data_IF_457371690803
#
_entry.id   IF_457371690803
#
_cell.length_a   1.000
_cell.length_b   1.000
_cell.length_c   1.000
_cell.angle_alpha   90.00
_cell.angle_beta   90.00
_cell.angle_gamma   90.00
#
_symmetry.space_group_name_H-M   'P 1'
#
loop_
_entity.id
_entity.type
_entity.pdbx_description
1 polymer ?
#
# COMPACT_ATOMS: atom_id res chain seq x y z
N UNK A 1 2.21 -2.26 -20.04
CA UNK A 1 1.26 -1.24 -19.23
C UNK A 1 1.49 -1.03 -18.68
N UNK A 2 1.89 -0.49 -17.38
CA UNK A 2 2.12 1.09 -16.85
C UNK A 2 2.92 2.30 -17.67
N UNK A 3 3.62 1.90 -18.37
CA UNK A 3 4.20 3.00 -19.20
C UNK A 3 3.03 3.57 -20.49
N UNK A 4 2.67 2.49 -20.98
CA UNK A 4 1.55 2.73 -21.95
C UNK A 4 0.21 3.86 -21.18
N UNK A 5 0.22 2.93 -20.05
CA UNK A 5 -1.18 4.01 -19.50
C UNK A 5 -0.65 5.49 -19.35
N UNK A 6 0.87 5.46 -18.39
CA UNK A 6 1.62 7.00 -17.86
C UNK A 6 1.23 7.27 -19.48
N UNK A 7 1.19 7.24 -20.58
CA UNK A 7 1.77 7.63 -22.13
C UNK A 7 0.24 8.58 -22.27
N UNK A 8 -0.93 8.35 -21.92
CA UNK A 8 -2.22 8.58 -22.02
C UNK A 8 -1.87 9.99 -22.04
N UNK A 9 -3.45 10.91 -23.06
CA UNK A 9 -3.79 12.13 -22.45
C UNK A 9 -5.10 12.64 -22.16
N UNK A 10 -6.20 13.12 -21.68
CA UNK A 10 -7.23 13.88 -21.75
C UNK A 10 -7.79 13.73 -22.73
N UNK A 11 -8.98 12.85 -23.09
CA UNK A 11 -9.72 12.34 -24.19
C UNK A 11 -9.37 11.01 -24.77
N UNK A 12 -8.14 10.23 -24.25
CA UNK A 12 -8.26 8.98 -24.38
C UNK A 12 -8.78 7.95 -24.07
N UNK A 13 -9.19 6.66 -24.54
CA UNK A 13 -9.98 5.63 -23.79
C UNK A 13 -9.10 5.05 -23.25
N UNK A 14 -9.65 3.93 -22.11
CA UNK A 14 -9.62 2.70 -21.69
C UNK A 14 -10.55 2.07 -22.16
N UNK A 15 -10.48 0.71 -22.81
CA UNK A 15 -10.94 -0.73 -23.07
C UNK A 15 -12.17 -0.72 -22.03
N UNK A 16 -11.68 -1.08 -21.06
CA UNK A 16 -11.87 -1.94 -19.99
C UNK A 16 -12.11 -1.00 -18.05
N UNK A 17 -12.68 -1.24 -17.87
CA UNK A 17 -12.61 -0.60 -16.35
C UNK A 17 -13.76 -1.11 -15.49
N UNK A 18 -13.15 -1.88 -14.72
CA UNK A 18 -14.71 -2.91 -13.51
C UNK A 18 -13.81 -2.62 -12.31
N UNK A 19 -15.00 -2.54 -11.46
CA UNK A 19 -15.12 -2.28 -10.30
C UNK A 19 -16.31 -1.55 -9.70
N UNK A 20 -16.63 -1.12 -7.95
CA UNK A 20 -15.59 -1.23 -7.20
C UNK A 20 -15.35 -2.74 -6.86
N UNK A 21 -14.16 -3.22 -6.61
CA UNK A 21 -13.74 -4.61 -6.11
C UNK A 21 -12.93 -4.83 -4.86
N UNK A 22 -12.95 -5.86 -4.65
CA UNK A 22 -12.15 -6.27 -2.94
C UNK A 22 -13.69 -6.11 -2.07
N UNK A 23 -13.31 -6.28 -0.76
CA UNK A 23 -14.18 -6.30 0.67
C UNK A 23 -13.74 -4.69 0.76
N UNK A 24 -14.79 -3.71 1.23
CA UNK A 24 -14.10 -2.79 1.64
C UNK A 24 -13.69 -2.60 3.62
N UNK A 25 -12.71 -1.81 3.46
CA UNK A 25 -11.98 -1.56 4.47
C UNK A 25 -12.68 -1.50 5.71
N UNK A 26 -12.18 -2.47 6.64
CA UNK A 26 -13.12 -2.01 8.35
C UNK A 26 -13.47 -1.17 9.04
N UNK A 27 -13.95 -0.67 9.04
CA UNK A 27 -13.93 1.08 9.89
C UNK A 27 -15.19 1.04 10.97
N UNK A 28 -14.25 1.27 11.87
CA UNK A 28 -15.02 1.57 13.56
C UNK A 28 -14.30 2.71 14.20
N UNK A 29 -14.65 3.24 15.59
CA UNK A 29 -13.69 3.79 16.13
C UNK A 29 -12.98 2.96 17.08
N UNK A 30 -11.74 2.49 16.56
CA UNK A 30 -10.87 1.81 17.47
C UNK A 30 -10.36 2.96 18.78
N UNK A 31 -9.89 4.12 18.39
CA UNK A 31 -9.50 5.13 19.58
C UNK A 31 -8.11 5.79 18.77
N UNK A 32 -7.06 5.56 19.15
CA UNK A 32 -6.09 5.49 17.94
C UNK A 32 -5.85 4.72 16.98
N UNK A 33 -5.81 5.32 15.61
CA UNK A 33 -5.75 4.35 14.31
C UNK A 33 -4.44 4.94 13.50
N UNK A 34 -3.44 4.17 13.25
CA UNK A 34 -2.74 5.09 12.35
C UNK A 34 -2.46 4.17 11.01
N UNK A 35 -2.91 5.12 9.94
CA UNK A 35 -2.52 5.36 8.63
C UNK A 35 -0.88 4.96 7.67
N UNK A 36 -0.75 4.28 7.56
CA UNK A 36 0.65 3.79 6.98
C UNK A 36 0.55 3.67 5.18
N UNK A 37 1.14 5.25 4.32
CA UNK A 37 1.61 4.91 2.99
C UNK A 37 2.81 4.58 2.82
N UNK A 38 3.13 3.86 1.80
CA UNK A 38 4.43 3.68 1.09
C UNK A 38 4.65 3.98 -0.34
N UNK A 39 5.21 5.01 -1.07
CA UNK A 39 5.12 5.72 -2.06
C UNK A 39 3.85 6.05 -2.85
N UNK A 40 3.48 5.20 -4.00
CA UNK A 40 2.08 5.03 -4.15
C UNK A 40 1.23 5.02 -3.05
N UNK A 41 1.41 3.60 -2.27
CA UNK A 41 0.62 3.03 -1.21
C UNK A 41 -0.30 4.74 -0.37
N UNK A 42 0.34 5.74 -0.46
CA UNK A 42 -0.22 7.16 0.37
C UNK A 42 -1.54 7.33 -0.56
N UNK A 43 -1.65 6.89 -1.48
CA UNK A 43 -3.07 7.55 -2.68
C UNK A 43 -3.71 6.70 -1.85
N UNK A 44 -3.57 5.22 -1.86
CA UNK A 44 -4.65 4.40 -1.31
C UNK A 44 -5.02 4.11 0.06
N UNK A 45 -3.94 4.82 0.90
CA UNK A 45 -4.10 4.75 2.29
C UNK A 45 -5.03 5.96 2.63
N UNK A 46 -5.29 6.91 1.99
CA UNK A 46 -5.73 8.29 1.97
C UNK A 46 -7.56 8.10 2.16
N UNK A 47 -8.06 7.59 1.56
CA UNK A 47 -9.48 7.34 1.50
C UNK A 47 -9.27 6.69 2.96
N UNK A 48 -9.04 5.73 3.40
CA UNK A 48 -8.93 4.97 4.57
C UNK A 48 -8.97 5.73 5.91
N UNK A 49 -7.95 6.86 5.63
CA UNK A 49 -7.38 7.85 6.73
C UNK A 49 -8.73 8.66 6.68
N UNK A 50 -9.17 9.37 5.93
CA UNK A 50 -10.48 9.87 5.84
C UNK A 50 -11.66 8.95 6.84
N UNK A 51 -12.06 7.60 6.20
CA UNK A 51 -13.35 7.18 6.84
C UNK A 51 -12.61 6.52 8.21
N UNK A 52 -11.87 6.43 8.35
CA UNK A 52 -11.10 6.11 10.16
C UNK A 52 -11.40 8.23 11.15
N UNK A 53 -10.79 8.76 10.32
CA UNK A 53 -11.36 10.45 10.81
C UNK A 53 -12.83 10.59 11.06
N UNK A 54 -13.39 10.21 9.77
CA UNK A 54 -14.85 9.93 10.35
C UNK A 54 -15.79 9.75 10.98
N UNK A 55 -15.05 8.08 11.06
CA UNK A 55 -16.01 7.31 12.55
C UNK A 55 -15.40 8.32 13.83
N UNK A 56 -14.34 9.25 13.97
CA UNK A 56 -14.02 9.57 15.41
C UNK A 56 -12.98 9.01 15.85
N UNK A 57 -11.92 8.35 15.00
CA UNK A 57 -10.81 8.06 15.41
C UNK A 57 -9.73 9.37 15.54
N UNK A 58 -8.63 8.98 16.34
CA UNK A 58 -7.16 10.05 16.50
C UNK A 58 -6.66 9.44 15.47
N UNK A 59 -6.29 10.00 14.24
CA UNK A 59 -5.82 9.74 13.19
C UNK A 59 -4.16 9.95 13.28
N UNK A 60 -3.53 8.89 13.08
CA UNK A 60 -2.30 9.06 12.85
C UNK A 60 -1.67 8.78 11.26
N UNK A 61 -0.93 9.76 10.68
CA UNK A 61 -0.34 9.39 9.18
C UNK A 61 0.75 9.54 9.45
N UNK A 62 0.90 7.65 8.64
CA UNK A 62 2.83 8.25 8.48
C UNK A 62 3.12 8.02 6.95
N UNK A 63 3.85 8.99 6.14
CA UNK A 63 3.81 8.21 4.93
C UNK A 63 5.40 8.71 4.57
N UNK A 64 5.79 7.53 3.97
CA UNK A 64 7.14 7.05 3.28
C UNK A 64 7.29 7.41 1.79
N UNK A 65 8.16 7.68 1.45
CA UNK A 65 9.02 7.96 0.48
C UNK A 65 10.32 7.98 0.18
N UNK A 66 10.88 7.88 -0.93
CA UNK A 66 12.44 7.59 -1.24
C UNK A 66 13.11 9.01 -0.97
N UNK A 67 12.46 9.95 -1.31
CA UNK A 67 13.00 11.24 -1.50
C UNK A 67 11.79 12.58 -1.67
N UNK A 68 12.30 13.62 -1.19
CA UNK A 68 11.14 14.52 -1.27
C UNK A 68 10.31 14.58 -2.22
N UNK A 69 10.55 14.45 -3.11
CA UNK A 69 10.33 15.09 -4.86
C UNK A 69 9.34 13.90 -4.92
N UNK A 70 9.60 12.66 -4.22
CA UNK A 70 8.41 11.71 -3.90
C UNK A 70 7.63 11.04 -3.24
N UNK A 71 7.13 12.81 -2.32
CA UNK A 71 6.34 12.50 -1.53
C UNK A 71 5.15 12.70 -2.13
N UNK A 72 3.86 12.68 -2.02
CA UNK A 72 2.56 12.60 -2.55
C UNK A 72 1.39 13.09 -1.64
N UNK A 73 0.73 14.25 -2.00
CA UNK A 73 -0.60 13.85 -0.80
C UNK A 73 -0.27 14.53 0.63
N UNK A 74 0.35 15.11 0.39
CA UNK A 74 0.92 15.85 2.19
C UNK A 74 0.17 16.25 2.97
N UNK A 75 -0.73 17.49 2.16
CA UNK A 75 -1.77 18.40 2.19
C UNK A 75 -3.05 17.84 2.72
N UNK A 76 -2.93 16.84 1.87
CA UNK A 76 -4.80 16.29 1.83
C UNK A 76 -4.60 15.08 3.07
N UNK A 77 -2.88 14.38 3.43
CA UNK A 77 -3.07 13.55 4.38
C UNK A 77 -3.28 14.48 5.52
N UNK A 78 -2.48 15.24 6.03
CA UNK A 78 -2.37 16.35 6.74
C UNK A 78 -4.07 17.07 7.41
N UNK A 79 -4.53 17.21 6.08
CA UNK A 79 -6.40 18.39 6.72
C UNK A 79 -6.95 16.43 7.03
N UNK A 80 -6.60 15.05 6.91
CA UNK A 80 -7.30 14.24 7.18
C UNK A 80 -6.64 13.49 8.66
N UNK A 81 -5.90 14.14 9.33
CA UNK A 81 -5.14 13.56 10.35
C UNK A 81 -5.35 14.48 11.57
N UNK A 82 -5.07 13.72 12.55
CA UNK A 82 -4.79 14.59 13.77
C UNK A 82 -2.93 14.89 13.85
N UNK A 83 -2.30 13.87 13.68
CA UNK A 83 -1.03 14.01 13.69
C UNK A 83 -0.35 13.05 11.71
N UNK A 84 0.60 14.17 11.21
CA UNK A 84 0.69 13.98 10.05
C UNK A 84 2.56 13.79 9.76
N UNK A 85 3.18 12.43 10.13
CA UNK A 85 4.57 12.10 9.57
C UNK A 85 4.69 11.70 7.73
N UNK A 86 5.65 12.63 7.53
CA UNK A 86 6.20 12.33 5.97
C UNK A 86 7.94 12.04 6.82
N UNK A 87 7.90 10.71 5.89
CA UNK A 87 9.25 9.84 6.20
C UNK A 87 10.37 9.84 4.92
N UNK A 88 11.09 10.41 4.36
CA UNK A 88 12.04 9.97 3.35
C UNK A 88 13.39 9.04 3.78
N UNK A 89 13.68 8.07 3.52
CA UNK A 89 15.25 7.41 3.04
C UNK A 89 16.03 8.03 3.11
N UNK A 90 16.75 9.06 2.25
CA UNK A 90 17.24 9.60 2.17
C UNK A 90 17.26 10.83 3.01
N UNK A 91 16.84 11.22 3.74
CA UNK A 91 16.73 12.23 4.63
C UNK A 91 16.20 13.41 4.10
N UNK A 92 15.81 13.71 2.77
CA UNK A 92 15.56 15.00 1.93
C UNK A 92 14.81 15.42 2.70
N UNK A 93 13.55 15.13 3.38
CA UNK A 93 12.48 15.82 4.29
C UNK A 93 11.48 15.12 5.05
N UNK A 94 11.66 16.03 5.83
CA UNK A 94 10.46 15.24 7.36
C UNK A 94 11.36 14.28 7.80
N UNK A 95 11.19 13.39 8.49
CA UNK A 95 11.72 12.25 9.25
C UNK A 95 12.93 11.05 8.24
N UNK A 96 14.09 11.25 8.63
CA UNK A 96 15.22 10.61 8.25
C UNK A 96 14.90 9.05 8.52
N UNK A 97 14.67 8.19 7.56
CA UNK A 97 14.82 6.86 7.86
C UNK A 97 12.82 6.36 7.01
N UNK A 98 12.79 4.69 7.64
CA UNK A 98 11.82 4.51 6.71
C UNK A 98 10.51 4.62 7.96
N UNK A 99 9.17 4.11 7.50
CA UNK A 99 8.12 4.66 8.01
C UNK A 99 7.82 3.91 9.00
N UNK A 100 8.36 2.53 9.70
CA UNK A 100 8.66 1.64 10.30
C UNK A 100 9.46 2.02 11.94
N UNK A 101 10.57 2.80 11.58
CA UNK A 101 11.50 3.38 12.49
C UNK A 101 10.38 4.42 13.59
N UNK A 102 9.88 5.05 12.31
CA UNK A 102 8.60 6.48 12.96
C UNK A 102 7.75 5.60 13.84
N UNK A 103 7.06 4.78 13.23
CA UNK A 103 5.91 4.16 14.07
C UNK A 103 6.54 3.37 15.27
N UNK A 104 7.87 2.65 15.34
CA UNK A 104 8.22 2.51 16.72
C UNK A 104 8.93 3.86 17.28
N UNK A 105 9.19 5.07 17.08
CA UNK A 105 9.37 5.99 17.96
C UNK A 105 8.20 6.04 18.76
N UNK A 106 6.99 6.25 17.78
CA UNK A 106 5.62 6.57 18.42
C UNK A 106 5.32 5.37 19.87
N UNK A 107 5.35 4.58 19.22
CA UNK A 107 5.29 3.10 20.33
C UNK A 107 6.53 3.34 21.40
N UNK A 108 7.35 3.42 21.72
CA UNK A 108 8.75 3.61 22.56
C UNK A 108 8.17 5.50 23.33
N UNK A 109 7.60 5.93 22.53
CA UNK A 109 7.31 7.39 23.65
C UNK A 109 6.04 6.89 24.03
N UNK A 110 5.54 5.93 24.58
CA UNK A 110 4.16 5.74 25.25
C UNK A 110 3.02 5.67 23.96
N UNK A 111 2.98 6.70 23.11
CA UNK A 111 2.19 6.88 22.32
C UNK A 111 1.05 5.61 22.53
N UNK A 112 -0.47 5.56 22.83
CA UNK A 112 -1.26 4.72 22.38
C UNK A 112 -1.23 4.58 20.82
N UNK A 113 -1.48 2.92 20.52
CA UNK A 113 -1.94 2.93 19.37
C UNK A 113 -2.85 1.71 19.25
N UNK A 114 -4.00 1.80 18.63
CA UNK A 114 -5.01 0.78 19.09
C UNK A 114 -5.52 0.15 17.60
N UNK A 115 -4.61 0.50 16.84
CA UNK A 115 -4.91 0.06 14.78
C UNK A 115 -4.08 0.80 14.02
N UNK A 116 -3.63 0.15 13.26
CA UNK A 116 -2.24 -0.03 12.66
C UNK A 116 -3.47 -0.44 10.97
N UNK A 117 -3.06 0.20 9.93
CA UNK A 117 -3.26 0.01 8.65
C UNK A 117 -2.08 0.41 7.56
N UNK A 118 -1.64 -0.14 6.70
CA UNK A 118 -0.11 -0.58 6.24
C UNK A 118 -0.45 -0.59 4.72
N UNK A 119 -0.13 0.06 3.35
CA UNK A 119 -0.40 -0.11 1.87
C UNK A 119 0.55 0.31 1.51
N UNK A 120 1.53 -0.38 0.68
CA UNK A 120 2.61 -0.33 0.60
C UNK A 120 3.49 -1.41 -0.25
N UNK A 121 4.62 -1.40 -0.71
CA UNK A 121 5.89 -2.68 -0.84
C UNK A 121 5.73 -3.62 0.11
N UNK A 122 5.61 -5.13 -0.39
CA UNK A 122 5.67 -6.43 0.29
C UNK A 122 6.85 -5.97 1.77
N UNK A 123 8.30 -5.51 1.07
CA UNK A 123 8.77 -5.17 2.45
C UNK A 123 8.48 -4.57 3.67
N UNK A 124 7.89 -3.33 3.16
CA UNK A 124 7.68 -2.50 4.22
C UNK A 124 6.42 -3.02 5.16
N UNK A 125 5.14 -3.68 4.33
CA UNK A 125 4.35 -3.98 4.90
C UNK A 125 4.50 -5.29 5.77
N UNK A 126 5.58 -6.07 5.46
CA UNK A 126 6.33 -7.31 6.20
C UNK A 126 6.67 -6.47 7.72
N UNK A 127 7.07 -5.09 7.26
CA UNK A 127 8.15 -4.46 8.38
C UNK A 127 7.90 -4.05 9.56
N UNK A 128 5.86 -3.26 9.13
CA UNK A 128 5.18 -2.69 10.10
C UNK A 128 4.54 -4.01 10.57
N UNK A 129 4.33 -5.04 10.04
CA UNK A 129 3.79 -5.93 10.73
C UNK A 129 4.93 -6.72 11.95
N UNK A 130 6.38 -6.90 11.66
CA UNK A 130 7.09 -7.09 12.52
C UNK A 130 7.41 -6.12 13.59
N UNK A 131 7.66 -4.74 13.48
CA UNK A 131 7.48 -4.28 14.66
C UNK A 131 6.02 -3.97 15.67
N UNK A 132 4.55 -4.42 14.77
CA UNK A 132 3.57 -4.27 16.19
C UNK A 132 3.41 -5.62 16.79
N UNK A 133 3.72 -6.69 16.10
CA UNK A 133 3.66 -7.98 16.38
C UNK A 133 4.16 -8.28 17.82
N UNK A 134 4.70 -7.38 18.73
CA UNK A 134 5.82 -7.88 20.13
C UNK A 134 4.68 -6.97 21.17
N UNK A 135 4.37 -5.87 20.40
CA UNK A 135 3.00 -4.73 21.40
C UNK A 135 1.66 -5.70 21.08
N UNK A 136 1.51 -6.49 20.42
CA UNK A 136 -0.18 -6.95 20.00
C UNK A 136 -0.59 -6.34 19.94
N UNK A 137 -0.34 -5.12 18.43
CA UNK A 137 -1.02 -4.15 18.18
C UNK A 137 -2.01 -4.35 16.78
N UNK A 138 -3.05 -4.41 16.51
CA UNK A 138 -3.88 -4.75 15.79
C UNK A 138 -3.89 -4.26 14.32
N UNK A 139 -3.10 -4.72 13.66
CA UNK A 139 -2.26 -4.38 12.17
C UNK A 139 -2.99 -5.17 10.92
N UNK A 140 -3.46 -4.31 9.93
CA UNK A 140 -4.12 -4.83 8.92
C UNK A 140 -2.97 -4.34 7.95
N UNK A 141 -2.84 -5.16 6.82
CA UNK A 141 -1.97 -4.87 5.30
C UNK A 141 -2.73 -5.25 4.21
N UNK A 142 -3.13 -3.92 3.50
CA UNK A 142 -3.69 -4.40 2.00
C UNK A 142 -2.56 -4.51 1.14
N UNK A 143 -3.18 -6.19 0.90
CA UNK A 143 -2.01 -6.67 0.05
C UNK A 143 -1.80 -6.93 -1.51
N UNK A 144 -0.83 -6.95 -2.24
CA UNK A 144 -1.03 -6.43 -3.94
C UNK A 144 -0.31 -7.34 -4.52
N UNK A 145 -1.10 -9.06 -4.35
CA UNK A 145 -0.38 -10.21 -4.81
C UNK A 145 -1.08 -9.70 -6.83
N UNK A 146 -0.46 -10.48 -7.27
CA UNK A 146 -0.80 -10.75 -8.98
C UNK A 146 -2.38 -10.92 -9.17
N UNK A 147 -2.74 -9.87 -9.85
CA UNK A 147 -4.63 -10.23 -9.97
C UNK A 147 -4.95 -10.15 -11.78
N UNK A 148 -6.09 -11.28 -12.36
CA UNK A 148 -5.93 -10.88 -13.64
C UNK A 148 -7.82 -10.79 -13.09
N UNK A 149 -8.31 -11.29 -13.07
CA UNK A 149 -9.79 -11.43 -12.95
C UNK A 149 -10.33 -10.37 -12.47
N UNK A 150 -9.99 -10.41 -10.74
CA UNK A 150 -10.36 -9.65 -10.23
C UNK A 150 -11.70 -9.81 -8.98
N UNK A 151 -12.38 -10.93 -9.66
CA UNK A 151 -13.47 -11.48 -9.32
C UNK A 151 -13.64 -12.98 -8.44
N UNK A 152 -12.25 -13.67 -8.39
CA UNK A 152 -12.16 -15.04 -7.68
C UNK A 152 -12.04 -16.44 -8.60
N UNK A 153 -12.81 -16.06 -9.67
CA UNK A 153 -12.55 -16.93 -10.52
C UNK A 153 -11.06 -18.00 -10.96
N UNK A 154 -9.83 -17.40 -10.98
CA UNK A 154 -8.37 -17.99 -11.35
C UNK A 154 -7.58 -18.14 -10.13
N UNK A 155 -7.89 -17.65 -9.24
CA UNK A 155 -7.05 -17.64 -7.56
C UNK A 155 -5.70 -17.52 -8.11
N UNK A 156 -5.04 -16.69 -9.10
CA UNK A 156 -4.21 -15.54 -9.01
C UNK A 156 -3.48 -14.89 -8.24
N UNK A 157 -4.39 -14.29 -7.80
CA UNK A 157 -4.48 -13.41 -6.45
C UNK A 157 -4.39 -14.33 -4.82
N UNK A 158 -4.32 -15.29 -5.23
CA UNK A 158 -4.14 -16.42 -3.73
C UNK A 158 -2.72 -15.87 -2.88
N UNK A 159 -3.06 -15.82 -1.75
CA UNK A 159 -2.12 -14.99 -0.97
C UNK A 159 -2.82 -16.52 0.38
N UNK A 160 -1.64 -16.95 1.31
CA UNK A 160 -1.75 -17.77 2.50
C UNK A 160 -1.82 -16.56 3.86
N UNK A 161 -3.09 -16.74 4.43
CA UNK A 161 -3.13 -15.84 5.75
C UNK A 161 -3.71 -17.35 7.02
N UNK A 162 -2.79 -17.08 7.44
CA UNK A 162 -3.00 -17.86 9.08
C UNK A 162 -2.50 -20.02 8.23
N UNK A 163 -3.04 -20.62 8.43
CA UNK A 163 -3.50 -21.88 7.87
C UNK A 163 -4.04 -22.13 6.46
N UNK A 164 -4.74 -20.52 6.55
CA UNK A 164 -6.21 -21.16 5.38
C UNK A 164 -5.15 -20.12 4.04
N UNK A 165 -5.70 -21.01 2.40
CA UNK A 165 -5.63 -19.87 1.43
C UNK A 165 -6.67 -18.98 0.73
N UNK A 166 -6.48 -17.25 0.89
CA UNK A 166 -7.53 -16.64 0.66
C UNK A 166 -7.27 -16.05 -0.78
N UNK A 167 -8.29 -15.86 -1.30
CA UNK A 167 -8.37 -14.70 -2.65
C UNK A 167 -8.19 -13.53 -2.54
N UNK A 168 -7.62 -12.61 -2.54
CA UNK A 168 -7.01 -11.22 -2.31
C UNK A 168 -8.39 -10.18 -2.93
N UNK A 169 -8.47 -10.60 -4.52
CA UNK A 169 -9.76 -9.90 -4.80
C UNK A 169 -11.10 -10.18 -4.33
N UNK A 170 -11.63 -11.13 -3.76
CA UNK A 170 -12.48 -11.65 -2.91
C UNK A 170 -12.85 -11.36 -1.52
N UNK A 171 -11.96 -12.07 -0.34
CA UNK A 171 -11.44 -12.44 0.70
C UNK A 171 -10.94 -10.83 1.30
N UNK A 172 -9.97 -10.10 0.51
CA UNK A 172 -9.21 -8.96 1.07
C UNK A 172 -9.95 -7.65 0.06
N UNK A 173 -8.45 -6.78 -0.10
CA UNK A 173 -7.24 -7.26 -0.45
C UNK A 173 -6.67 -6.89 0.76
N UNK A 174 -7.62 -6.65 2.55
CA UNK A 174 -6.89 -5.98 3.35
C UNK A 174 -7.27 -7.52 4.53
N UNK A 175 -5.37 -7.88 5.10
CA UNK A 175 -5.78 -8.78 5.90
C UNK A 175 -4.76 -8.78 7.13
N UNK A 176 -5.01 -9.67 8.05
CA UNK A 176 -4.17 -9.81 9.66
C UNK A 176 -2.74 -10.23 8.98
N UNK A 177 -2.04 -8.73 9.17
CA UNK A 177 -0.74 -8.43 9.03
C UNK A 177 0.19 -9.77 9.64
N UNK A 178 -0.26 -9.92 10.92
CA UNK A 178 0.57 -11.10 11.59
C UNK A 178 0.24 -12.53 11.10
N UNK A 179 -0.82 -12.88 10.45
CA UNK A 179 -1.17 -14.04 9.61
C UNK A 179 -0.69 -14.01 8.26
N UNK A 180 -0.21 -13.27 7.56
CA UNK A 180 0.82 -13.17 5.77
C UNK A 180 1.56 -14.22 6.11
N UNK A 181 1.72 -15.02 5.33
CA UNK A 181 2.97 -15.28 4.51
C UNK A 181 3.13 -14.34 3.27
N UNK A 182 4.03 -13.59 3.98
CA UNK A 182 4.84 -12.61 3.65
C UNK A 182 6.26 -12.83 2.08
N UNK A 183 6.28 -14.44 2.72
CA UNK A 183 7.54 -15.27 1.80
C UNK A 183 6.99 -15.88 0.72
N UNK A 184 5.78 -16.21 1.09
CA UNK A 184 4.73 -17.00 -0.50
C UNK A 184 4.42 -15.85 -1.06
N UNK A 185 4.03 -14.43 -1.24
CA UNK A 185 3.54 -13.50 -1.37
C UNK A 185 4.64 -12.82 -2.37
N UNK A 186 5.88 -12.90 -2.04
CA UNK A 186 7.13 -11.95 -2.49
C UNK A 186 7.63 -12.96 -3.81
N UNK A 187 7.18 -14.51 -3.34
CA UNK A 187 7.87 -15.70 -4.37
C UNK A 187 6.81 -15.66 -5.42
N UNK A 188 5.94 -15.30 -5.34
CA UNK A 188 4.56 -15.11 -6.35
C UNK A 188 4.54 -14.34 -6.89
N UNK A 189 5.03 -12.74 -6.18
CA UNK A 189 4.84 -11.85 -7.02
C UNK A 189 6.15 -11.49 -8.27
N UNK A 190 7.31 -12.36 -7.81
CA UNK A 190 8.33 -12.56 -8.71
C UNK A 190 8.14 -13.29 -9.76
N UNK A 191 6.98 -14.12 -10.11
CA UNK A 191 7.10 -15.07 -11.01
C UNK A 191 7.14 -14.73 -12.64
N UNK A 192 6.70 -13.32 -13.06
CA UNK A 192 6.58 -12.53 -14.64
C UNK A 192 7.72 -11.73 -14.32
N UNK A 193 8.60 -11.71 -13.59
CA UNK A 193 9.59 -10.87 -13.77
C UNK A 193 10.51 -10.72 -15.14
N UNK A 194 10.89 -11.91 -16.05
CA UNK A 194 11.52 -12.10 -17.31
C UNK A 194 10.67 -11.51 -18.04
N UNK A 195 8.99 -11.80 -18.19
CA UNK A 195 8.00 -11.44 -19.16
C UNK A 195 8.03 -9.92 -18.99
N UNK A 196 7.92 -9.46 -17.68
CA UNK A 196 7.45 -8.07 -17.28
C UNK A 196 8.84 -6.99 -17.74
N UNK A 197 10.21 -7.60 -17.88
CA UNK A 197 11.41 -7.10 -18.66
C UNK A 197 11.29 -6.69 -19.95
N UNK A 198 10.92 -8.24 -20.53
CA UNK A 198 10.66 -8.20 -21.74
C UNK A 198 10.04 -6.94 -22.10
N UNK A 199 8.87 -6.99 -21.60
CA UNK A 199 7.54 -6.63 -22.37
C UNK A 199 7.52 -4.81 -22.04
N UNK A 200 8.42 -4.58 -21.25
CA UNK A 200 9.45 -2.96 -20.93
C UNK A 200 10.30 -2.92 -21.94
N UNK A 201 11.13 -3.34 -22.12
CA UNK A 201 12.08 -3.43 -23.53
C UNK A 201 11.66 -3.14 -24.81
N UNK A 202 10.44 -4.00 -25.12
CA UNK A 202 10.19 -3.78 -26.65
C UNK A 202 9.46 -2.77 -26.33
N UNK A 203 8.31 -2.18 -25.25
CA UNK A 203 7.40 -0.64 -25.22
C UNK A 203 8.99 0.55 -25.33
N UNK A 204 9.99 0.25 -24.64
CA UNK A 204 10.81 0.96 -24.76
C UNK A 204 11.52 1.24 -25.91
N UNK A 205 11.81 0.11 -26.73
CA UNK A 205 11.95 -0.07 -28.43
C UNK A 205 11.20 0.71 -29.32
N UNK A 206 9.83 0.39 -29.15
CA UNK A 206 8.65 0.76 -29.96
C UNK A 206 8.54 2.65 -29.84
N UNK A 207 8.83 3.07 -28.56
CA UNK A 207 8.66 4.54 -28.18
C UNK A 207 9.73 5.04 -28.95
N UNK A 208 11.17 5.28 -28.96
CA UNK A 208 12.37 4.98 -29.78
C UNK A 208 11.38 4.87 -30.99
N UNK A 209 11.43 4.34 -31.64
CA UNK A 209 10.62 4.49 -33.32
C UNK A 209 9.63 5.29 -33.24
N UNK A 210 8.75 5.81 -32.85
CA UNK A 210 7.68 6.34 -32.72
C UNK A 210 8.03 7.80 -32.25
N UNK A 211 8.66 7.99 -32.45
CA UNK A 211 9.20 9.80 -31.75
C UNK A 211 8.72 10.58 -30.52
N UNK A 212 7.87 9.66 -29.89
CA UNK A 212 7.27 9.66 -28.84
C UNK A 212 8.60 9.95 -27.46
N UNK A 213 9.34 10.88 -27.47
CA UNK A 213 10.14 10.81 -26.25
C UNK A 213 9.40 11.60 -25.19
#
# INVERSE_FOLDING_TARGET
FRSELNSRETGDTINDIVGPLGTPSHIENFGTAVSIGGGVGTAIAYPTAVALKEAGNYVITINGARSKELVILENEMKAVSDEAYITTDDGSYGFHGFVTQKLQELIDSGKKIDYVLAIGPIPMMKAVAEVTRPYGIKTMVSLNPIMVDGTGMCGGCRVTVGSETKFACVDGPEFDAHLVDFRNLSDRNKLYLPEERHASEEFAHRCRLAGKA
#
